data_IF_639258562306
#
_entry.id   IF_639258562306
#
_cell.length_a   1.000
_cell.length_b   1.000
_cell.length_c   1.000
_cell.angle_alpha   90.00
_cell.angle_beta   90.00
_cell.angle_gamma   90.00
#
_symmetry.space_group_name_H-M   'P 1'
#
loop_
_entity.id
_entity.type
_entity.pdbx_description
1 polymer ?
#
# COMPACT_ATOMS: atom_id res chain seq x y z
N UNK A 1 -63.17 10.86 9.02
CA UNK A 1 -62.27 10.78 8.13
C UNK A 1 -60.83 10.51 8.69
N UNK A 2 -60.20 9.98 8.83
CA UNK A 2 -59.07 9.08 9.42
C UNK A 2 -58.13 9.46 8.28
N UNK A 3 -57.03 10.57 8.66
CA UNK A 3 -55.81 11.25 8.00
C UNK A 3 -54.99 10.05 8.57
N UNK A 4 -54.75 8.77 7.51
CA UNK A 4 -53.30 7.78 8.01
C UNK A 4 -52.06 9.13 7.04
N UNK A 5 -51.39 9.24 8.37
CA UNK A 5 -50.01 9.69 8.22
C UNK A 5 -49.00 8.72 8.21
N UNK A 6 -48.62 8.50 6.77
CA UNK A 6 -47.55 7.33 6.08
C UNK A 6 -46.06 8.25 6.57
N UNK A 7 -45.45 7.60 7.56
CA UNK A 7 -44.15 8.04 8.06
C UNK A 7 -43.09 6.94 7.17
N UNK A 8 -42.77 7.78 6.72
CA UNK A 8 -41.72 7.07 5.80
C UNK A 8 -40.67 7.02 5.74
N UNK A 9 -40.12 6.05 6.85
CA UNK A 9 -38.63 6.04 7.47
C UNK A 9 -37.71 5.61 6.44
N UNK A 10 -36.93 6.81 5.79
CA UNK A 10 -35.93 6.76 4.58
C UNK A 10 -34.73 5.98 5.65
N UNK A 11 -34.38 4.71 5.47
CA UNK A 11 -33.45 4.23 6.21
C UNK A 11 -32.03 4.08 5.24
N UNK A 12 -31.15 5.24 5.50
CA UNK A 12 -30.12 5.78 5.05
C UNK A 12 -29.28 4.69 5.14
N UNK A 13 -28.90 3.97 4.61
CA UNK A 13 -27.78 3.32 4.82
C UNK A 13 -26.90 3.63 4.85
N UNK A 14 -26.16 4.28 5.53
CA UNK A 14 -24.53 4.69 5.40
C UNK A 14 -23.57 3.76 4.99
N UNK A 15 -23.09 3.44 3.95
CA UNK A 15 -22.42 2.68 3.83
C UNK A 15 -20.78 3.38 4.01
N UNK A 16 -20.24 2.90 4.99
CA UNK A 16 -19.01 3.75 5.22
C UNK A 16 -18.46 2.55 3.94
N UNK A 17 -18.15 3.78 2.97
CA UNK A 17 -17.37 3.30 1.80
C UNK A 17 -15.65 3.56 2.76
N UNK A 18 -15.52 2.48 3.01
CA UNK A 18 -13.67 2.79 3.07
C UNK A 18 -12.71 3.31 1.59
N UNK A 19 -12.26 4.31 1.63
CA UNK A 19 -11.49 4.70 1.03
C UNK A 19 -10.11 3.35 0.73
N UNK A 20 -10.40 2.55 -0.42
CA UNK A 20 -9.16 1.66 -0.77
C UNK A 20 -8.76 1.37 -2.03
N UNK A 21 -7.78 1.69 -2.20
CA UNK A 21 -7.26 1.22 -3.76
C UNK A 21 -8.34 0.35 -5.01
N UNK A 22 -9.21 1.11 -5.74
CA UNK A 22 -10.41 0.72 -6.31
C UNK A 22 -9.92 -0.54 -7.32
N UNK A 23 -8.37 -1.11 -7.88
CA UNK A 23 -8.09 -1.68 -8.35
C UNK A 23 -8.49 -3.33 -8.00
N UNK A 24 -8.98 -3.98 -8.78
CA UNK A 24 -9.10 -5.94 -8.60
C UNK A 24 -7.83 -6.63 -8.66
N UNK A 25 -6.95 -5.50 -10.42
CA UNK A 25 -6.02 -6.17 -10.75
C UNK A 25 -4.35 -5.80 -10.48
N UNK A 26 -3.31 -5.99 -10.68
CA UNK A 26 -2.21 -5.16 -10.33
C UNK A 26 -1.88 -4.44 -11.79
N UNK A 27 -1.35 -3.57 -12.00
CA UNK A 27 -0.60 -2.59 -12.97
C UNK A 27 0.84 -2.70 -12.68
N UNK A 28 1.57 -3.32 -14.05
CA UNK A 28 2.84 -3.91 -13.64
C UNK A 28 3.95 -2.76 -13.29
N UNK A 29 4.71 -2.84 -12.72
CA UNK A 29 5.72 -1.67 -12.78
C UNK A 29 7.63 -2.09 -12.74
N UNK A 30 8.20 -0.86 -13.16
CA UNK A 30 9.66 -0.83 -12.92
C UNK A 30 10.20 -0.05 -11.99
N UNK A 31 10.61 -0.09 -10.88
CA UNK A 31 11.18 0.83 -10.45
C UNK A 31 12.24 1.07 -9.32
N UNK A 32 13.00 2.22 -8.82
CA UNK A 32 14.43 1.77 -8.15
C UNK A 32 14.36 2.20 -6.89
N UNK A 33 14.98 1.29 -5.64
CA UNK A 33 15.30 1.72 -4.41
C UNK A 33 15.79 3.07 -4.25
N UNK A 34 15.42 4.05 -3.38
CA UNK A 34 15.51 5.01 -2.87
C UNK A 34 17.08 5.33 -2.75
N UNK A 35 18.01 4.11 -2.55
CA UNK A 35 19.38 4.03 -2.38
C UNK A 35 19.99 3.73 -4.00
N UNK A 36 19.41 3.55 -4.89
CA UNK A 36 19.71 3.53 -5.99
C UNK A 36 20.47 1.87 -6.63
N UNK A 37 20.05 1.05 -5.18
CA UNK A 37 20.90 -0.04 -5.57
C UNK A 37 20.32 -1.43 -6.12
N UNK A 38 18.62 -1.26 -6.28
CA UNK A 38 18.11 -2.67 -6.46
C UNK A 38 16.72 -1.83 -7.39
N UNK A 39 16.96 -2.64 -8.76
CA UNK A 39 15.85 -2.17 -9.27
C UNK A 39 14.76 -3.24 -9.46
N UNK A 40 13.52 -3.16 -8.79
CA UNK A 40 12.22 -3.70 -8.82
C UNK A 40 11.07 -3.74 -10.14
N UNK A 41 10.71 -4.90 -10.96
CA UNK A 41 9.54 -5.09 -11.66
C UNK A 41 8.98 -6.08 -10.55
N UNK A 42 7.74 -5.61 -10.71
CA UNK A 42 6.24 -6.07 -9.82
C UNK A 42 5.94 -7.50 -9.98
N UNK A 43 6.13 -7.76 -11.85
CA UNK A 43 5.14 -8.72 -12.45
C UNK A 43 6.26 -9.90 -12.34
N UNK A 44 7.67 -9.79 -12.16
CA UNK A 44 8.90 -10.62 -11.77
C UNK A 44 8.68 -11.35 -10.89
N UNK A 45 8.66 -10.23 -9.87
CA UNK A 45 8.51 -11.16 -8.29
C UNK A 45 7.08 -11.74 -8.39
N UNK A 46 6.05 -11.33 -8.57
CA UNK A 46 4.76 -12.79 -9.01
C UNK A 46 5.09 -13.47 -9.60
N UNK A 47 5.35 -13.74 -10.85
CA UNK A 47 5.78 -14.31 -11.57
C UNK A 47 7.13 -15.94 -10.91
N UNK A 48 7.66 -15.21 -9.99
CA UNK A 48 8.59 -15.99 -8.91
C UNK A 48 7.47 -17.12 -8.12
N UNK A 49 6.78 -16.86 -7.81
CA UNK A 49 5.18 -17.45 -7.29
C UNK A 49 4.93 -16.66 -5.89
N UNK A 50 5.45 -15.33 -5.23
CA UNK A 50 5.53 -14.69 -4.52
C UNK A 50 4.61 -13.90 -4.15
N UNK A 51 4.00 -13.82 -3.28
CA UNK A 51 2.66 -12.20 -2.83
C UNK A 51 3.59 -11.00 -2.61
N UNK A 52 2.80 -10.25 -3.09
CA UNK A 52 3.85 -8.92 -3.25
C UNK A 52 2.57 -7.63 -1.64
N UNK A 53 2.93 -6.92 -0.91
CA UNK A 53 2.40 -6.17 0.03
C UNK A 53 3.33 -5.20 -0.14
N UNK A 54 2.42 -4.12 -1.12
CA UNK A 54 2.95 -2.67 -0.83
C UNK A 54 2.83 -1.80 0.15
N UNK A 55 3.31 -0.91 0.59
CA UNK A 55 2.95 -0.19 1.57
C UNK A 55 2.74 1.25 0.90
N UNK A 56 1.94 2.04 0.87
CA UNK A 56 2.18 3.62 0.62
C UNK A 56 1.49 4.29 1.45
N UNK A 57 3.04 5.30 2.10
CA UNK A 57 3.01 6.42 2.80
C UNK A 57 3.37 7.80 2.21
N UNK A 58 3.70 8.49 3.42
CA UNK A 58 4.86 9.66 2.86
C UNK A 58 5.16 10.12 3.93
N UNK A 59 6.68 10.75 4.61
CA UNK A 59 7.79 11.33 5.57
C UNK A 59 6.47 11.70 6.32
N UNK A 60 5.62 13.16 6.01
CA UNK A 60 4.99 13.46 7.44
C UNK A 60 3.40 12.73 8.00
N UNK A 61 3.20 11.61 7.59
CA UNK A 61 2.02 10.64 7.66
C UNK A 61 1.87 10.10 8.67
N UNK A 62 1.21 10.61 10.09
CA UNK A 62 1.54 9.96 11.49
C UNK A 62 0.65 8.79 11.25
N UNK A 63 -0.24 8.43 10.80
CA UNK A 63 -0.94 7.30 10.67
C UNK A 63 0.20 6.26 10.23
N UNK A 64 0.80 6.36 9.20
CA UNK A 64 1.84 5.91 8.64
C UNK A 64 3.25 5.50 9.28
N UNK A 65 4.08 6.10 10.24
CA UNK A 65 4.52 6.28 11.20
C UNK A 65 4.54 5.23 12.67
N UNK A 66 2.39 5.36 12.77
CA UNK A 66 2.63 4.12 13.51
C UNK A 66 2.39 2.64 12.86
N UNK A 67 1.96 2.72 11.37
CA UNK A 67 1.78 1.38 11.06
C UNK A 67 3.16 0.80 10.91
N UNK A 68 4.13 1.05 10.83
CA UNK A 68 5.87 0.59 10.26
C UNK A 68 6.29 -0.59 11.08
N UNK A 69 5.46 -0.64 12.72
CA UNK A 69 6.13 -1.23 13.21
C UNK A 69 5.32 -2.77 13.55
N UNK A 70 4.38 -2.41 12.73
CA UNK A 70 3.63 -3.74 12.34
C UNK A 70 4.33 -4.31 10.81
N UNK A 71 3.90 -3.54 10.75
CA UNK A 71 4.15 -4.04 8.78
C UNK A 71 5.98 -4.34 8.82
N UNK A 72 6.92 -4.09 9.63
CA UNK A 72 8.01 -4.99 10.17
C UNK A 72 7.88 -6.11 10.78
N UNK A 73 7.25 -6.61 12.01
CA UNK A 73 6.53 -7.62 12.26
C UNK A 73 6.29 -8.05 11.36
N UNK A 74 5.43 -7.65 10.64
CA UNK A 74 5.02 -8.63 9.53
C UNK A 74 5.74 -9.36 8.11
N UNK A 75 6.53 -8.46 7.98
CA UNK A 75 8.03 -8.78 6.86
C UNK A 75 8.47 -10.09 7.89
N UNK A 76 9.07 -9.88 8.86
CA UNK A 76 10.18 -10.49 10.00
C UNK A 76 9.51 -12.21 9.85
N UNK A 77 7.71 -11.73 10.06
CA UNK A 77 7.20 -13.53 10.21
C UNK A 77 7.18 -13.99 8.81
N UNK A 78 6.75 -13.54 7.73
CA UNK A 78 6.58 -14.27 6.42
C UNK A 78 7.87 -14.07 5.20
N UNK A 79 8.96 -13.96 6.54
CA UNK A 79 10.60 -14.25 5.72
C UNK A 79 11.03 -13.76 5.04
N UNK A 80 11.06 -11.92 5.54
CA UNK A 80 12.27 -11.36 4.87
C UNK A 80 12.32 -11.07 3.32
N UNK A 81 11.23 -11.30 2.79
CA UNK A 81 11.24 -11.09 1.04
C UNK A 81 12.21 -12.38 1.11
N UNK A 82 12.67 -13.13 1.23
CA UNK A 82 13.20 -14.83 0.88
C UNK A 82 11.78 -15.90 0.87
N UNK A 83 10.71 -15.70 1.06
CA UNK A 83 9.98 -16.96 0.79
C UNK A 83 8.71 -16.09 0.55
N UNK A 84 7.30 -16.33 0.65
CA UNK A 84 5.96 -16.23 -0.18
C UNK A 84 5.60 -14.92 0.13
N UNK A 85 5.58 -14.16 0.97
CA UNK A 85 5.72 -12.59 0.75
C UNK A 85 6.70 -11.69 0.15
N UNK A 86 7.06 -10.98 -0.57
CA UNK A 86 8.05 -9.26 -0.94
C UNK A 86 7.21 -8.36 0.03
N UNK A 87 7.71 -7.61 0.67
CA UNK A 87 7.31 -6.03 1.00
C UNK A 87 8.21 -5.24 0.07
N UNK A 88 7.80 -3.75 -0.05
CA UNK A 88 7.67 -2.54 -0.60
C UNK A 88 7.16 -1.76 0.02
N UNK A 89 7.82 -0.56 0.00
CA UNK A 89 6.91 0.85 0.74
C UNK A 89 7.14 1.77 -0.65
N UNK A 90 6.37 2.61 -1.19
CA UNK A 90 6.46 3.46 -2.29
C UNK A 90 6.02 4.90 -1.47
N UNK A 91 6.91 5.79 -1.87
CA UNK A 91 6.13 7.14 -1.55
C UNK A 91 5.77 8.11 -2.42
N UNK A 92 5.12 8.58 -3.00
CA UNK A 92 4.57 9.33 -4.43
C UNK A 92 5.33 11.28 -3.82
N UNK A 93 5.62 11.13 -2.95
CA UNK A 93 5.74 12.49 -2.68
C UNK A 93 7.26 13.14 -2.39
N UNK A 94 7.84 11.98 -1.76
CA UNK A 94 9.16 12.74 -0.60
C UNK A 94 10.23 11.76 -1.76
N UNK A 95 11.81 12.77 -1.77
CA UNK A 95 12.78 12.64 -2.87
C UNK A 95 13.40 10.98 -1.81
N UNK A 96 13.91 11.12 -3.05
CA UNK A 96 15.29 10.25 -2.49
C UNK A 96 16.16 10.23 -0.49
N UNK A 97 16.59 11.49 -0.79
CA UNK A 97 16.81 11.45 0.91
C UNK A 97 16.03 11.79 1.83
N UNK A 98 14.62 11.70 1.54
CA UNK A 98 13.49 12.11 2.43
C UNK A 98 13.14 10.54 2.71
N UNK A 99 13.06 9.54 1.72
CA UNK A 99 12.86 7.91 1.82
C UNK A 99 13.67 7.57 2.48
N UNK A 100 15.38 7.77 2.23
CA UNK A 100 16.38 7.20 2.76
C UNK A 100 16.24 7.22 4.39
N UNK A 101 16.14 8.77 4.99
CA UNK A 101 15.87 8.76 6.29
C UNK A 101 14.74 8.72 6.95
N UNK A 102 13.80 8.53 6.36
CA UNK A 102 12.33 7.42 6.67
C UNK A 102 12.42 6.02 7.25
N UNK A 103 13.86 5.01 6.15
CA UNK A 103 13.93 4.08 6.31
C UNK A 103 14.88 3.62 7.18
N UNK A 104 15.63 4.77 7.51
CA UNK A 104 16.56 4.59 8.54
C UNK A 104 16.57 4.80 9.97
N UNK A 105 15.61 6.11 9.81
CA UNK A 105 15.06 6.37 11.34
C UNK A 105 13.97 5.21 11.61
N UNK A 106 13.15 4.62 10.62
CA UNK A 106 12.26 3.53 11.37
C UNK A 106 12.81 2.07 11.32
N UNK A 107 13.83 2.21 11.03
CA UNK A 107 14.56 0.56 10.82
C UNK A 107 14.20 -0.51 9.79
N UNK A 108 13.42 0.42 8.13
CA UNK A 108 12.74 -0.39 7.43
C UNK A 108 13.42 -1.18 6.80
N UNK A 109 13.53 -2.69 6.80
CA UNK A 109 14.58 -3.25 6.14
C UNK A 109 13.62 -4.13 4.57
N UNK A 110 13.24 -3.64 3.89
CA UNK A 110 12.69 -4.10 2.92
C UNK A 110 12.78 -2.94 1.91
N UNK A 111 12.48 -2.88 0.38
CA UNK A 111 12.94 -1.92 -0.33
C UNK A 111 11.94 -0.63 -0.31
N UNK A 112 11.97 0.67 -0.27
CA UNK A 112 11.77 1.73 -0.40
C UNK A 112 11.82 2.65 -1.27
N UNK A 113 11.07 2.55 -2.11
CA UNK A 113 10.88 3.25 -3.46
C UNK A 113 9.81 4.98 -3.56
N UNK A 114 11.00 6.29 -3.30
CA UNK A 114 10.99 7.34 -2.97
C UNK A 114 10.11 7.87 -4.65
N UNK A 115 9.73 9.05 -4.83
CA UNK A 115 8.85 9.67 -5.67
C UNK A 115 10.21 9.66 -6.65
N UNK A 116 11.22 10.14 -7.06
CA UNK A 116 12.66 10.07 -7.62
C UNK A 116 12.58 8.21 -8.54
N UNK A 117 12.36 7.80 -7.45
CA UNK A 117 12.49 6.12 -8.14
C UNK A 117 11.24 5.43 -8.56
N UNK A 118 10.47 6.35 -9.20
CA UNK A 118 9.10 5.71 -9.89
C UNK A 118 7.60 6.21 -8.52
N UNK A 119 7.90 6.29 -7.52
CA UNK A 119 7.19 5.91 -6.65
C UNK A 119 5.44 6.95 -6.96
N UNK A 120 5.65 8.21 -7.75
CA UNK A 120 4.70 9.22 -8.09
C UNK A 120 3.69 8.37 -9.11
N UNK A 121 4.51 8.00 -10.36
CA UNK A 121 3.42 7.25 -11.47
C UNK A 121 2.97 5.74 -11.40
N UNK A 122 3.27 5.42 -9.77
CA UNK A 122 3.11 4.17 -8.99
C UNK A 122 1.62 4.13 -8.60
N UNK A 123 1.95 5.20 -8.07
CA UNK A 123 0.35 6.17 -6.74
C UNK A 123 -0.15 6.58 -7.58
N UNK A 124 0.07 7.37 -8.57
CA UNK A 124 -1.27 7.64 -9.62
C UNK A 124 -1.83 6.35 -10.11
N UNK A 125 -1.31 5.24 -10.88
CA UNK A 125 -1.71 4.37 -11.39
C UNK A 125 -2.02 3.27 -10.34
N UNK A 126 -2.26 3.26 -9.48
CA UNK A 126 -2.77 2.29 -8.23
C UNK A 126 -3.96 3.18 -7.55
N UNK A 127 -4.16 4.50 -8.02
CA UNK A 127 -4.79 5.64 -7.91
C UNK A 127 -5.22 5.58 -6.00
N UNK A 128 -3.90 5.69 -5.41
CA UNK A 128 -4.40 5.52 -3.85
C UNK A 128 -5.04 6.37 -3.66
N UNK A 129 -5.50 6.55 -2.74
CA UNK A 129 -6.80 8.02 -2.17
C UNK A 129 -6.76 8.34 -0.68
N UNK A 130 -5.68 7.44 -0.10
CA UNK A 130 -5.13 7.99 1.62
C UNK A 130 -4.07 7.20 1.86
N UNK A 131 -3.54 7.90 2.69
CA UNK A 131 -2.44 7.47 3.57
C UNK A 131 -2.15 6.82 5.13
N UNK A 132 -1.86 5.32 5.32
CA UNK A 132 -1.40 4.42 4.63
C UNK A 132 -2.34 4.32 4.03
N UNK A 133 -2.13 3.13 2.57
CA UNK A 133 -2.82 2.10 1.89
C UNK A 133 -1.88 1.02 1.75
N UNK A 134 -2.21 -0.21 2.28
CA UNK A 134 -1.61 -1.61 2.05
C UNK A 134 -2.39 -1.79 0.96
N UNK A 135 -1.55 -2.53 0.23
CA UNK A 135 -2.03 -3.35 -0.87
C UNK A 135 -1.40 -4.82 -1.21
N UNK A 136 -2.41 -5.46 -0.92
CA UNK A 136 -1.93 -7.15 -0.88
C UNK A 136 -2.25 -7.68 -2.40
N UNK A 137 -0.89 -8.26 -3.22
CA UNK A 137 -1.22 -8.88 -4.46
C UNK A 137 -0.66 -10.41 -4.56
N UNK A 138 -1.50 -10.96 -5.36
CA UNK A 138 -1.46 -12.50 -5.36
C UNK A 138 -0.28 -12.93 -6.22
N UNK A 139 0.30 -14.08 -6.74
CA UNK A 139 0.91 -14.44 -7.93
C UNK A 139 0.52 -14.14 -9.19
N UNK A 140 -1.00 -14.46 -9.18
CA UNK A 140 -2.13 -14.17 -10.49
C UNK A 140 -1.81 -12.73 -10.40
N UNK A 141 -1.72 -12.08 -10.08
CA UNK A 141 -1.94 -10.68 -10.46
C UNK A 141 -3.18 -10.15 -9.93
N UNK A 142 -4.17 -10.93 -8.81
CA UNK A 142 -5.31 -10.62 -8.77
C UNK A 142 -5.21 -9.18 -7.12
N UNK A 143 -5.45 -8.48 -6.80
CA UNK A 143 -5.78 -7.70 -5.53
C UNK A 143 -6.23 -8.27 -4.48
N UNK A 144 -5.65 -8.99 -4.03
CA UNK A 144 -6.78 -9.56 -2.67
C UNK A 144 -7.36 -8.79 -1.39
N UNK A 145 -6.46 -7.30 -1.03
CA UNK A 145 -6.46 -6.49 0.03
C UNK A 145 -5.98 -5.34 -0.56
N UNK A 146 -6.99 -4.21 -0.72
CA UNK A 146 -6.53 -3.12 -1.04
C UNK A 146 -6.55 -2.05 -0.01
N UNK A 147 -6.79 -2.51 1.36
CA UNK A 147 -6.80 -1.67 2.31
C UNK A 147 -6.75 -2.48 3.66
N UNK A 148 -5.51 -2.59 4.25
CA UNK A 148 -5.64 -3.19 5.03
C UNK A 148 -5.70 -2.69 6.53
N UNK A 149 -5.36 -1.04 6.32
CA UNK A 149 -5.37 -0.18 7.68
C UNK A 149 -6.50 0.20 8.11
N UNK A 150 -6.76 -0.16 9.79
CA UNK A 150 -5.57 -0.38 10.79
C UNK A 150 -5.15 -1.88 10.98
N UNK A 151 -3.66 -2.11 11.00
CA UNK A 151 -2.74 -3.10 10.98
C UNK A 151 -2.44 -3.33 12.57
#
# INVERSE_FOLDING_TARGET
>A
MKKIFTFIFALILSFNVKAQCPLTEAIDFTATDCYGEETINLFEILDRGQYVLIDFYFYSCSPCQQAVPHVIEAYEAFGCNQHDVFFMEITPFDSDELAQWWAEHYGVPYPTISRDGGGFEIDEDYQVPQYPTLVLIAPDRQILLGDIYPV
#
